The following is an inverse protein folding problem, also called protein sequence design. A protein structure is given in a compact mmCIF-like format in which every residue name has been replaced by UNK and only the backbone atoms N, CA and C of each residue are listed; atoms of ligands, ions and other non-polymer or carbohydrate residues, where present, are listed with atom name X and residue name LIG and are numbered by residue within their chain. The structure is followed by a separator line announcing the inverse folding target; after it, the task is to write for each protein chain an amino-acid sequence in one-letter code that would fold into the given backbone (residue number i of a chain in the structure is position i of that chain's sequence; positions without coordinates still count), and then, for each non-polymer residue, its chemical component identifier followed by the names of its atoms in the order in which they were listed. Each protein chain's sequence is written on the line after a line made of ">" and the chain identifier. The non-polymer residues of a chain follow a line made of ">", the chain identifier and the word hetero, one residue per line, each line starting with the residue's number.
data_IF_943661153717
#
_entry.id   IF_943661153717
#
_cell.length_a   1.000
_cell.length_b   1.000
_cell.length_c   1.000
_cell.angle_alpha   90.00
_cell.angle_beta   90.00
_cell.angle_gamma   90.00
#
_symmetry.space_group_name_H-M   'P 1'
#
loop_
_entity.id
_entity.type
_entity.pdbx_description
1 polymer ?
#
# COMPACT_ATOMS: atom_id res chain seq x y z
N UNK A 1 23.40 -16.30 -13.99
CA UNK A 1 22.48 -15.76 -14.27
C UNK A 1 21.29 -15.48 -13.20
N UNK A 2 21.44 -14.26 -12.87
CA UNK A 2 20.33 -14.55 -11.45
C UNK A 2 19.32 -13.46 -12.12
N UNK A 3 17.88 -14.59 -12.33
CA UNK A 3 16.89 -13.61 -12.75
C UNK A 3 16.47 -12.59 -12.16
N UNK A 4 16.78 -11.33 -12.81
CA UNK A 4 15.91 -10.09 -11.90
C UNK A 4 14.74 -10.39 -11.04
N UNK A 5 14.61 -10.32 -10.24
CA UNK A 5 13.25 -10.48 -9.36
C UNK A 5 12.83 -8.70 -9.26
N UNK A 6 12.75 -8.46 -10.78
CA UNK A 6 11.83 -7.07 -10.68
C UNK A 6 10.58 -7.61 -10.36
N UNK A 7 10.01 -7.10 -9.25
CA UNK A 7 8.63 -7.07 -8.67
C UNK A 7 8.19 -5.84 -9.50
N UNK A 8 7.61 -6.08 -10.71
CA UNK A 8 6.87 -5.19 -11.35
C UNK A 8 5.34 -6.00 -11.30
N UNK A 9 4.37 -5.74 -10.31
CA UNK A 9 2.81 -6.16 -10.77
C UNK A 9 2.65 -6.10 -12.04
N UNK A 10 2.04 -7.47 -12.51
CA UNK A 10 2.14 -7.65 -13.98
C UNK A 10 0.10 -6.91 -14.11
N UNK A 11 -0.11 -6.78 -15.24
CA UNK A 11 -1.45 -5.90 -15.80
C UNK A 11 -2.62 -7.09 -15.20
N UNK A 12 -2.04 -8.18 -15.10
CA UNK A 12 -3.32 -9.16 -14.20
C UNK A 12 -3.15 -8.74 -12.46
N UNK A 13 -2.45 -8.00 -11.62
CA UNK A 13 -2.60 -7.68 -10.59
C UNK A 13 -3.18 -6.27 -10.33
N UNK A 14 -3.38 -5.67 -11.06
CA UNK A 14 -4.27 -4.50 -11.46
C UNK A 14 -5.72 -4.61 -12.11
N UNK A 15 -6.21 -5.88 -12.34
CA UNK A 15 -7.37 -6.19 -13.37
C UNK A 15 -8.04 -6.88 -11.89
N UNK A 16 -8.84 -6.30 -10.93
CA UNK A 16 -9.94 -6.42 -9.97
C UNK A 16 -11.18 -6.79 -10.18
N UNK A 17 -11.34 -7.50 -11.79
CA UNK A 17 -12.68 -8.45 -12.26
C UNK A 17 -13.21 -9.09 -11.42
N UNK A 18 -12.14 -10.39 -11.17
CA UNK A 18 -12.28 -11.13 -10.28
C UNK A 18 -12.23 -10.95 -8.42
N UNK A 19 -11.95 -9.55 -8.24
CA UNK A 19 -12.42 -9.31 -6.96
C UNK A 19 -14.07 -9.07 -6.77
N UNK A 20 -14.67 -9.53 -5.84
CA UNK A 20 -16.57 -9.44 -6.07
C UNK A 20 -16.49 -7.99 -5.71
N UNK A 21 -15.92 -7.57 -4.98
CA UNK A 21 -16.59 -6.31 -4.10
C UNK A 21 -15.82 -5.27 -5.10
N UNK A 22 -15.35 -5.64 -5.99
CA UNK A 22 -14.98 -4.49 -6.91
C UNK A 22 -13.42 -3.55 -6.31
N UNK A 23 -13.39 -2.68 -7.03
CA UNK A 23 -12.21 -1.65 -7.00
C UNK A 23 -12.09 -0.66 -5.39
N UNK A 24 -12.63 -1.11 -4.84
CA UNK A 24 -12.76 -0.51 -3.33
C UNK A 24 -13.81 -1.69 -2.15
N UNK A 25 -12.78 -2.63 -1.61
CA UNK A 25 -12.73 -3.60 -1.26
C UNK A 25 -13.34 -3.15 0.53
N UNK A 26 -14.21 -3.53 1.62
CA UNK A 26 -14.92 -3.63 2.63
C UNK A 26 -13.43 -4.24 3.36
N UNK A 27 -13.15 -3.95 4.76
CA UNK A 27 -12.62 -4.78 5.40
C UNK A 27 -12.74 -6.21 6.12
N UNK A 28 -14.38 -6.20 6.18
CA UNK A 28 -15.26 -7.75 6.06
C UNK A 28 -15.36 -8.51 4.82
N UNK A 29 -15.20 -7.77 3.69
CA UNK A 29 -15.04 -8.51 2.72
C UNK A 29 -13.56 -8.87 2.61
N UNK A 30 -12.78 -8.07 3.14
CA UNK A 30 -11.29 -8.59 2.68
C UNK A 30 -10.96 -9.90 3.64
N UNK A 31 -11.73 -9.48 4.79
CA UNK A 31 -11.84 -10.99 5.58
C UNK A 31 -12.29 -12.14 4.93
N UNK A 32 -13.72 -12.44 4.17
CA UNK A 32 -14.06 -12.79 3.86
C UNK A 32 -13.30 -13.70 2.91
N UNK A 33 -12.63 -13.29 1.52
CA UNK A 33 -12.21 -13.21 0.86
C UNK A 33 -10.38 -14.42 1.58
N UNK A 34 -9.82 -14.01 2.32
CA UNK A 34 -9.20 -14.51 3.27
C UNK A 34 -9.55 -15.83 3.36
N UNK A 35 -10.68 -15.51 4.33
CA UNK A 35 -11.11 -17.50 4.61
C UNK A 35 -11.03 -18.01 3.14
N UNK A 36 -11.62 -17.77 2.36
CA UNK A 36 -12.17 -18.44 1.08
C UNK A 36 -10.60 -18.91 0.38
N UNK A 37 -9.76 -18.40 0.84
CA UNK A 37 -8.15 -18.74 0.45
C UNK A 37 -7.78 -19.74 1.21
N UNK A 38 -7.93 -19.85 2.76
CA UNK A 38 -7.37 -20.26 3.54
C UNK A 38 -8.31 -21.95 3.54
N UNK A 39 -9.34 -22.10 2.96
CA UNK A 39 -9.96 -23.40 2.55
C UNK A 39 -9.75 -23.59 1.56
N UNK A 40 -9.09 -23.11 0.19
CA UNK A 40 -8.74 -23.64 -1.06
C UNK A 40 -7.45 -23.90 -0.33
N UNK A 41 -6.74 -23.36 -0.16
CA UNK A 41 -4.86 -24.14 0.43
C UNK A 41 -5.09 -25.28 0.79
N UNK A 42 -6.18 -25.73 2.27
CA UNK A 42 -6.33 -26.65 2.95
C UNK A 42 -7.35 -28.05 1.90
N UNK A 43 -7.97 -27.63 0.99
CA UNK A 43 -8.96 -28.14 0.15
C UNK A 43 -7.13 -28.97 -1.18
N UNK A 44 -6.28 -27.93 -1.22
CA UNK A 44 -5.01 -28.36 -2.26
C UNK A 44 -4.41 -29.51 -1.52
N UNK A 45 -3.86 -28.77 -0.21
CA UNK A 45 -2.75 -29.70 0.80
C UNK A 45 -3.84 -31.16 0.94
N UNK A 46 -4.67 -31.21 1.23
CA UNK A 46 -5.48 -32.77 1.33
C UNK A 46 -5.59 -33.21 -0.35
N UNK A 47 -5.55 -32.68 -1.20
CA UNK A 47 -5.72 -33.11 -2.51
C UNK A 47 -4.62 -34.21 -3.12
N UNK A 48 -3.57 -33.06 -2.17
CA UNK A 48 -2.02 -33.22 -3.04
C UNK A 48 -1.41 -34.82 -1.98
N UNK A 49 -1.96 -34.69 -0.79
CA UNK A 49 -1.66 -35.85 -0.04
C UNK A 49 -1.68 -37.09 -1.14
N UNK A 50 -2.81 -37.11 -2.14
CA UNK A 50 -2.97 -38.10 -3.12
C UNK A 50 -3.02 -38.14 -4.84
N UNK A 51 -1.13 -37.80 -5.16
CA UNK A 51 -1.28 -37.18 -5.84
C UNK A 51 -1.09 -38.61 -7.69
N UNK A 52 -1.80 -37.65 -8.69
CA UNK A 52 -2.02 -38.58 -9.88
C UNK A 52 -0.53 -39.29 -9.87
N UNK A 53 0.58 -38.50 -10.06
CA UNK A 53 1.54 -39.03 -10.41
C UNK A 53 2.59 -39.35 -8.63
N UNK A 54 3.10 -40.28 -8.66
CA UNK A 54 3.46 -40.25 -7.19
C UNK A 54 4.85 -39.69 -7.10
N UNK A 55 4.89 -38.16 -6.51
CA UNK A 55 5.75 -37.86 -5.87
C UNK A 55 5.33 -37.40 -4.33
N UNK A 56 6.79 -37.29 -4.12
CA UNK A 56 7.02 -37.03 -2.37
C UNK A 56 6.79 -35.68 -2.37
N UNK A 57 5.46 -34.79 -1.63
CA UNK A 57 4.95 -33.78 -1.34
C UNK A 57 4.77 -33.19 -0.19
N UNK A 58 5.50 -34.10 0.93
CA UNK A 58 5.11 -33.40 2.13
C UNK A 58 5.42 -32.50 2.38
N UNK A 59 6.88 -31.62 1.82
CA UNK A 59 7.19 -29.95 2.20
C UNK A 59 6.11 -29.30 1.62
N UNK A 60 5.79 -29.30 0.22
CA UNK A 60 4.46 -28.30 -0.22
C UNK A 60 3.71 -28.50 0.44
N UNK A 61 2.44 -29.53 0.68
CA UNK A 61 2.02 -29.91 1.48
C UNK A 61 2.06 -28.80 2.88
N UNK A 62 2.77 -29.08 3.71
CA UNK A 62 3.04 -28.66 4.99
C UNK A 62 3.21 -26.82 4.42
N UNK A 63 3.67 -26.52 3.55
CA UNK A 63 3.71 -25.55 2.96
C UNK A 63 2.25 -24.80 2.84
N UNK A 64 1.56 -25.17 1.95
CA UNK A 64 -0.06 -25.33 2.48
C UNK A 64 -0.64 -24.45 3.38
N UNK A 65 -0.63 -25.57 4.30
CA UNK A 65 -1.42 -25.87 5.70
C UNK A 65 -0.48 -24.36 6.32
N UNK A 66 1.01 -24.23 6.29
CA UNK A 66 1.36 -22.93 7.10
C UNK A 66 0.37 -21.53 6.65
N UNK A 67 0.92 -21.67 5.28
CA UNK A 67 -0.20 -20.62 4.36
C UNK A 67 -1.77 -20.36 4.67
N UNK A 68 -2.01 -21.68 4.58
CA UNK A 68 -3.87 -21.36 5.00
C UNK A 68 -3.45 -20.64 6.67
N UNK A 69 -3.11 -21.03 7.28
CA UNK A 69 -3.11 -21.01 8.81
C UNK A 69 -3.02 -19.10 8.87
N UNK A 70 -1.71 -18.88 8.02
CA UNK A 70 -1.23 -17.62 8.22
C UNK A 70 -2.98 -16.93 7.46
N UNK A 71 -3.42 -16.93 6.54
CA UNK A 71 -4.08 -16.65 5.93
C UNK A 71 -6.00 -16.22 6.86
N UNK A 72 -6.06 -17.41 7.63
CA UNK A 72 -6.81 -17.16 8.47
C UNK A 72 -6.75 -16.45 9.46
N UNK A 73 -5.05 -16.58 10.15
CA UNK A 73 -5.08 -15.57 11.03
C UNK A 73 -5.53 -13.95 10.67
N UNK A 74 -5.00 -13.76 9.36
CA UNK A 74 -4.89 -12.67 8.54
C UNK A 74 -6.62 -12.11 8.40
N UNK A 75 -7.59 -13.12 8.44
CA UNK A 75 -8.50 -12.76 8.03
C UNK A 75 -9.80 -12.22 9.41
N UNK A 76 -9.49 -13.10 10.24
CA UNK A 76 -9.56 -12.57 11.50
C UNK A 76 -9.39 -11.38 11.83
N UNK A 77 -8.05 -11.09 11.92
CA UNK A 77 -8.28 -9.49 12.34
C UNK A 77 -8.80 -8.55 11.07
N UNK A 78 -8.64 -8.68 9.70
CA UNK A 78 -9.39 -8.06 8.96
C UNK A 78 -10.55 -7.54 9.61
N UNK A 79 -11.47 -8.96 9.85
CA UNK A 79 -12.54 -8.54 10.25
C UNK A 79 -13.31 -8.12 11.83
N UNK A 80 -11.81 -8.34 12.74
CA UNK A 80 -11.82 -7.19 13.84
C UNK A 80 -11.55 -6.09 13.56
N UNK A 81 -10.60 -5.79 12.40
CA UNK A 81 -10.48 -4.22 12.04
C UNK A 81 -11.92 -3.53 11.34
N UNK A 82 -12.67 -4.43 10.89
CA UNK A 82 -13.84 -3.92 10.16
C UNK A 82 -15.14 -3.66 11.53
N UNK A 83 -15.03 -4.44 12.27
CA UNK A 83 -16.06 -3.87 13.48
C UNK A 83 -15.37 -2.81 13.79
N UNK A 84 -14.37 -2.81 13.97
CA UNK A 84 -13.27 -1.52 15.09
C UNK A 84 -13.94 -0.15 13.81
N UNK A 85 -13.83 -0.14 12.66
CA UNK A 85 -13.95 1.14 12.45
C UNK A 85 -15.39 1.10 11.98
N UNK A 86 -16.57 0.55 12.17
CA UNK A 86 -18.40 0.25 11.96
C UNK A 86 -18.24 0.84 12.79
N UNK A 87 -17.45 1.63 14.14
CA UNK A 87 -18.04 1.59 15.27
C UNK A 87 -18.09 0.74 16.57
N UNK A 88 -18.39 -0.75 16.05
CA UNK A 88 -18.81 -1.42 17.22
C UNK A 88 -17.86 -1.79 18.60
N UNK A 89 -16.27 -1.82 18.10
CA UNK A 89 -15.66 -1.68 19.53
C UNK A 89 -14.99 -0.46 20.18
N UNK A 90 -14.54 -0.20 21.10
CA UNK A 90 -14.63 1.58 21.44
C UNK A 90 -13.02 1.32 21.36
N UNK A 91 -12.51 2.70 21.27
CA UNK A 91 -10.94 2.75 21.22
C UNK A 91 -10.55 3.73 22.86
N UNK A 92 -9.22 3.77 22.53
CA UNK A 92 -8.99 4.44 24.03
C UNK A 92 -8.48 5.82 23.19
N UNK A 93 -8.74 7.09 23.50
CA UNK A 93 -8.81 8.74 22.65
C UNK A 93 -7.08 8.93 22.27
N UNK A 94 -6.42 8.09 23.36
CA UNK A 94 -5.21 8.43 23.51
C UNK A 94 -4.44 6.96 23.41
N UNK A 95 -2.83 6.68 22.68
CA UNK A 95 -2.17 5.93 22.69
C UNK A 95 -1.32 6.18 24.03
N UNK A 96 -0.78 4.82 24.62
CA UNK A 96 -0.13 4.91 26.31
C UNK A 96 0.93 5.91 26.52
N UNK A 97 1.07 6.45 25.71
CA UNK A 97 2.20 7.74 25.68
C UNK A 97 1.31 9.01 26.08
N UNK A 98 -0.36 9.24 25.87
CA UNK A 98 -1.14 10.22 25.83
C UNK A 98 -1.14 10.84 24.54
N UNK A 99 -0.39 10.10 23.63
CA UNK A 99 -0.08 11.26 21.93
C UNK A 99 -1.70 10.83 21.89
N UNK A 100 -2.16 11.35 21.01
CA UNK A 100 -3.46 11.65 20.08
C UNK A 100 -3.58 11.21 18.95
N UNK A 101 -4.44 10.89 18.54
CA UNK A 101 -5.06 10.55 16.73
C UNK A 101 -5.98 11.37 16.49
N UNK A 102 -6.26 10.55 15.31
CA UNK A 102 -7.01 11.52 14.20
C UNK A 102 -7.07 13.01 13.88
N UNK A 103 -7.80 13.82 13.55
CA UNK A 103 -7.60 15.10 13.88
C UNK A 103 -7.42 16.11 14.99
N UNK A 104 -7.27 15.34 16.16
CA UNK A 104 -6.50 15.62 17.09
C UNK A 104 -4.67 15.89 16.85
N UNK A 105 -4.56 14.55 15.95
CA UNK A 105 -3.09 14.53 15.73
C UNK A 105 -2.51 15.84 15.11
N UNK A 106 -3.42 16.17 14.50
CA UNK A 106 -3.07 17.31 13.81
C UNK A 106 -2.27 18.49 14.33
N UNK A 107 -0.66 18.42 13.72
CA UNK A 107 -0.16 19.82 13.81
C UNK A 107 0.94 18.83 15.62
N UNK A 108 1.05 17.88 15.77
CA UNK A 108 1.88 17.03 16.52
C UNK A 108 2.79 16.35 15.80
N UNK A 109 3.94 16.24 16.68
CA UNK A 109 4.92 15.13 16.15
C UNK A 109 4.98 14.27 17.24
N UNK A 110 5.07 12.48 16.71
CA UNK A 110 5.38 11.42 17.95
C UNK A 110 6.55 11.14 18.05
N UNK A 111 6.92 10.80 19.23
CA UNK A 111 8.64 10.77 19.20
C UNK A 111 8.71 9.69 19.10
N UNK A 112 7.38 8.47 19.44
CA UNK A 112 7.85 6.99 19.67
C UNK A 112 7.59 6.23 18.07
N UNK A 113 6.81 7.17 17.06
CA UNK A 113 6.36 6.00 15.71
C UNK A 113 6.12 7.51 14.66
N UNK A 114 6.98 8.68 14.57
CA UNK A 114 7.21 9.09 13.71
C UNK A 114 6.15 10.38 13.12
N UNK A 115 6.26 11.26 12.82
CA UNK A 115 4.72 11.49 12.71
C UNK A 115 3.25 11.88 13.36
N UNK A 116 2.27 12.64 12.91
CA UNK A 116 1.01 12.30 13.57
C UNK A 116 0.43 11.50 13.33
N UNK A 117 -0.28 11.06 13.60
CA UNK A 117 -1.00 9.94 14.14
C UNK A 117 -2.56 10.16 13.58
N UNK A 118 -2.48 10.85 12.16
CA UNK A 118 -4.16 10.77 11.38
C UNK A 118 -4.94 9.95 11.38
N UNK A 119 -4.16 9.04 10.47
CA UNK A 119 -5.06 7.92 10.42
C UNK A 119 -4.12 6.61 10.61
N UNK A 120 -4.83 6.13 12.02
CA UNK A 120 -3.86 5.28 12.58
C UNK A 120 -3.45 4.13 11.67
N UNK A 121 -2.59 3.34 12.25
CA UNK A 121 -2.43 1.66 11.11
C UNK A 121 -3.60 0.75 11.95
N UNK A 122 -3.53 -0.11 11.21
CA UNK A 122 -4.03 -1.44 11.77
C UNK A 122 -3.63 -2.03 13.20
N UNK A 123 -2.36 -2.10 13.43
CA UNK A 123 -2.01 -2.66 14.46
C UNK A 123 -2.21 -1.51 15.42
N UNK A 124 -2.31 -0.11 15.27
CA UNK A 124 -2.35 0.85 16.15
C UNK A 124 -4.06 1.06 16.79
N UNK A 125 -4.97 0.48 15.89
CA UNK A 125 -6.35 0.71 16.23
C UNK A 125 -6.52 -0.89 16.95
N UNK A 126 -5.82 -1.74 16.73
CA UNK A 126 -5.91 -2.85 17.32
C UNK A 126 -5.34 -2.62 18.98
N UNK A 127 -4.46 -2.44 18.99
CA UNK A 127 -3.78 -1.59 20.14
C UNK A 127 -5.00 -1.01 20.82
N UNK A 128 -5.22 0.11 20.64
CA UNK A 128 -6.50 1.23 20.89
C UNK A 128 -7.39 0.48 21.77
N UNK A 129 -7.91 -0.22 20.72
CA UNK A 129 -9.00 -1.26 20.91
C UNK A 129 -8.97 -2.74 22.25
N UNK A 130 -7.41 -2.37 22.52
CA UNK A 130 -7.18 -3.89 23.77
C UNK A 130 -6.80 -3.05 24.96
N UNK A 131 -6.81 -1.82 24.78
CA UNK A 131 -6.49 -1.00 25.82
C UNK A 131 -8.11 -0.45 26.49
N UNK A 132 -8.89 0.16 25.72
CA UNK A 132 -10.20 0.27 25.88
C UNK A 132 -10.92 -1.28 26.38
N UNK A 133 -10.74 -1.93 26.16
CA UNK A 133 -11.85 -3.32 26.21
C UNK A 133 -10.56 -3.97 27.65
N UNK A 134 -9.78 -3.76 27.94
CA UNK A 134 -8.79 -4.42 29.24
C UNK A 134 -9.24 -2.94 30.12
N UNK A 135 -10.22 -2.02 30.20
CA UNK A 135 -10.42 -0.76 31.14
C UNK A 135 -8.81 -0.12 31.50
N UNK A 136 -8.07 0.24 30.43
CA UNK A 136 -6.36 0.50 30.48
C UNK A 136 -7.05 2.09 30.09
N UNK A 137 -7.53 2.35 29.63
CA UNK A 137 -8.22 3.72 28.54
C UNK A 137 -8.77 4.35 29.85
N UNK A 138 -8.48 5.56 29.72
CA UNK A 138 -9.13 6.55 30.79
C UNK A 138 -10.24 7.49 30.32
N UNK A 139 -10.41 7.71 28.94
CA UNK A 139 -11.20 7.93 28.03
C UNK A 139 -11.66 6.98 26.85
N UNK A 140 -12.86 6.93 26.19
CA UNK A 140 -13.11 5.89 24.77
C UNK A 140 -14.00 6.48 24.36
N UNK A 141 -13.62 6.15 22.83
CA UNK A 141 -14.60 6.75 21.32
C UNK A 141 -14.96 5.50 20.46
N UNK A 142 -15.74 5.96 19.72
CA UNK A 142 -15.43 4.91 18.46
C UNK A 142 -14.89 5.36 16.88
N UNK A 143 -14.65 4.40 16.35
CA UNK A 143 -13.47 5.05 14.97
C UNK A 143 -14.22 6.02 14.69
N UNK A 144 -15.80 6.04 13.84
CA UNK A 144 -16.50 6.89 13.15
C UNK A 144 -16.53 8.32 14.02
N UNK A 145 -16.92 8.30 15.11
CA UNK A 145 -16.58 9.83 15.86
C UNK A 145 -15.13 10.34 15.83
N UNK A 146 -14.46 9.45 16.25
CA UNK A 146 -12.97 10.35 16.37
C UNK A 146 -12.89 10.49 15.31
N UNK A 147 -12.60 10.06 14.06
CA UNK A 147 -12.44 10.08 12.79
C UNK A 147 -13.33 11.42 12.21
N UNK A 148 -14.28 12.33 12.91
CA UNK A 148 -14.91 13.17 12.14
C UNK A 148 -14.27 14.08 11.95
N UNK A 149 -14.19 14.65 10.58
CA UNK A 149 -13.49 15.74 10.07
C UNK A 149 -12.37 15.61 8.78
N UNK A 150 -11.78 14.21 8.92
CA UNK A 150 -10.83 13.56 8.07
C UNK A 150 -11.72 13.09 6.47
N UNK A 151 -11.51 13.56 5.78
CA UNK A 151 -11.88 13.54 4.43
C UNK A 151 -11.39 12.34 3.53
N UNK A 152 -12.29 12.00 2.90
CA UNK A 152 -12.62 10.51 2.44
C UNK A 152 -11.53 10.23 0.91
N UNK A 153 -10.32 10.86 1.39
CA UNK A 153 -9.27 11.16 0.29
C UNK A 153 -8.02 10.67 0.72
N UNK A 154 -8.02 9.94 1.53
CA UNK A 154 -7.01 9.28 1.97
C UNK A 154 -6.53 8.08 0.99
N UNK A 155 -4.97 8.20 0.91
CA UNK A 155 -4.61 6.45 0.18
C UNK A 155 -3.76 6.22 0.77
N UNK A 156 -3.50 4.68 0.83
CA UNK A 156 -2.75 3.83 1.55
C UNK A 156 -1.06 4.30 0.72
N UNK A 157 0.04 4.08 1.51
CA UNK A 157 1.23 4.10 1.41
C UNK A 157 1.78 3.57 0.15
N UNK A 158 0.95 2.11 0.05
CA UNK A 158 1.53 1.40 -0.56
C UNK A 158 1.10 1.86 -2.51
N UNK A 159 0.10 2.56 -2.19
CA UNK A 159 -0.76 3.02 -3.45
C UNK A 159 0.01 3.85 -3.69
N UNK A 160 0.19 4.97 -3.05
CA UNK A 160 1.17 5.92 -2.95
C UNK A 160 2.48 5.81 -3.73
N UNK A 161 3.34 4.90 -3.10
CA UNK A 161 4.63 4.21 -3.50
C UNK A 161 4.06 3.89 -4.89
N UNK A 162 3.41 2.84 -4.84
CA UNK A 162 3.49 2.11 -6.34
C UNK A 162 3.33 3.23 -7.11
N UNK A 163 2.30 4.57 -7.48
CA UNK A 163 2.04 5.43 -8.06
C UNK A 163 3.40 6.14 -8.41
N UNK A 164 4.18 6.61 -7.53
CA UNK A 164 5.87 7.00 -7.41
C UNK A 164 6.89 6.03 -8.26
N UNK A 165 6.31 4.55 -8.50
CA UNK A 165 7.28 3.72 -8.90
C UNK A 165 6.55 3.82 -10.29
N UNK A 166 5.29 3.90 -11.00
CA UNK A 166 4.73 3.96 -12.38
C UNK A 166 5.39 5.40 -12.90
N UNK A 167 5.50 6.33 -11.65
CA UNK A 167 5.92 7.84 -12.40
C UNK A 167 7.23 7.87 -12.92
N UNK A 168 7.72 7.38 -11.77
CA UNK A 168 9.21 7.24 -12.06
C UNK A 168 9.71 6.15 -13.58
N UNK A 169 8.96 5.02 -13.37
CA UNK A 169 9.35 4.33 -15.02
C UNK A 169 8.84 5.27 -16.05
N UNK A 170 7.68 6.04 -16.01
CA UNK A 170 7.37 6.46 -17.18
C UNK A 170 8.71 7.95 -17.33
N UNK A 171 8.80 8.25 -16.21
CA UNK A 171 9.71 9.11 -16.71
C UNK A 171 11.47 8.63 -17.37
N UNK A 172 11.60 7.55 -16.85
CA UNK A 172 13.18 6.94 -17.43
C UNK A 172 12.34 6.41 -19.35
N UNK A 173 11.49 5.99 -19.28
CA UNK A 173 10.73 5.82 -20.75
C UNK A 173 10.86 7.41 -21.39
N UNK A 174 10.29 8.11 -20.67
CA UNK A 174 10.36 9.72 -21.36
C UNK A 174 11.67 10.69 -21.68
N UNK A 175 12.45 9.82 -20.78
CA UNK A 175 14.14 10.51 -21.04
C UNK A 175 14.43 10.17 -22.06
N UNK A 176 14.15 8.93 -22.16
CA UNK A 176 14.68 7.87 -23.93
C UNK A 176 14.20 9.08 -24.83
N UNK A 177 12.92 9.16 -24.79
CA UNK A 177 12.51 9.64 -26.09
C UNK A 177 12.66 11.32 -26.04
N UNK A 178 13.49 12.14 -24.96
CA UNK A 178 13.43 13.33 -24.83
C UNK A 178 14.81 13.26 -25.55
N UNK A 179 15.31 14.79 -26.53
CA UNK A 179 16.78 15.22 -27.02
C UNK A 179 17.48 15.37 -25.69
N UNK A 180 18.65 15.46 -25.43
CA UNK A 180 19.70 15.89 -24.62
C UNK A 180 20.36 16.57 -25.53
N UNK A 181 19.91 18.44 -24.84
CA UNK A 181 20.49 19.23 -25.25
C UNK A 181 21.89 19.41 -24.93
N UNK A 182 22.53 18.85 -23.61
CA UNK A 182 24.00 18.97 -22.92
C UNK A 182 25.03 18.42 -23.72
N UNK A 183 24.31 17.09 -24.60
CA UNK A 183 25.34 16.31 -25.57
C UNK A 183 25.01 15.71 -26.97
N UNK A 184 23.58 16.51 -27.21
CA UNK A 184 23.09 16.36 -28.34
C UNK A 184 22.41 14.72 -28.62
N UNK A 185 22.64 13.74 -27.62
CA UNK A 185 22.06 12.79 -27.61
C UNK A 185 20.71 12.67 -28.39
N UNK A 186 19.49 12.57 -29.18
CA UNK A 186 19.02 12.24 -30.10
C UNK A 186 17.70 11.23 -29.08
N UNK A 187 16.76 11.41 -29.50
CA UNK A 187 15.58 10.23 -28.96
C UNK A 187 15.88 8.64 -29.14
N UNK A 188 15.83 8.05 -28.03
CA UNK A 188 16.31 6.59 -28.39
C UNK A 188 17.63 6.42 -27.84
N UNK A 189 18.37 7.61 -27.62
CA UNK A 189 20.24 7.42 -27.93
C UNK A 189 20.29 7.86 -26.46
N UNK A 190 21.45 7.21 -25.74
CA UNK A 190 21.90 7.05 -24.62
C UNK A 190 22.56 8.77 -24.62
N UNK A 191 22.62 8.80 -23.44
CA UNK A 191 23.48 10.26 -22.92
C UNK A 191 25.25 9.59 -22.61
N UNK A 192 26.19 10.37 -23.07
CA UNK A 192 27.45 10.55 -23.19
C UNK A 192 28.35 11.64 -22.83
N UNK A 193 29.41 11.20 -21.54
CA UNK A 193 30.13 12.38 -21.02
C UNK A 193 30.78 12.93 -21.99
N UNK A 194 31.84 13.73 -21.66
CA UNK A 194 32.49 14.64 -22.32
C UNK A 194 33.58 13.87 -23.34
N UNK A 195 34.60 12.68 -22.71
CA UNK A 195 34.84 11.55 -22.83
C UNK A 195 33.99 10.69 -24.12
N UNK A 196 32.78 10.54 -24.20
CA UNK A 196 32.47 9.49 -25.12
C UNK A 196 31.75 8.37 -24.58
N UNK A 197 32.02 8.06 -23.21
CA UNK A 197 31.91 7.14 -22.67
C UNK A 197 29.89 7.31 -22.32
N UNK A 198 28.96 5.90 -22.31
CA UNK A 198 27.83 6.45 -22.09
C UNK A 198 27.36 6.79 -20.72
N UNK A 199 26.89 6.98 -20.30
CA UNK A 199 26.19 7.50 -18.69
C UNK A 199 25.25 6.17 -18.06
N UNK A 200 25.12 5.94 -17.55
CA UNK A 200 23.71 5.45 -16.54
C UNK A 200 22.98 6.10 -16.33
N UNK A 201 22.96 7.22 -16.11
CA UNK A 201 21.72 8.20 -16.19
C UNK A 201 21.90 8.96 -17.13
N UNK A 202 20.73 10.07 -17.56
CA UNK A 202 20.52 10.64 -18.66
C UNK A 202 21.03 12.11 -17.73
N UNK A 203 21.99 13.21 -18.56
CA UNK A 203 21.75 14.37 -17.88
C UNK A 203 20.59 15.46 -16.87
N UNK A 204 20.96 15.97 -16.21
CA UNK A 204 19.97 16.50 -15.54
C UNK A 204 19.22 17.39 -16.43
N UNK A 205 19.13 18.46 -17.26
CA UNK A 205 18.27 18.80 -18.17
C UNK A 205 17.24 18.21 -18.80
N UNK A 206 17.85 16.77 -19.44
CA UNK A 206 16.71 16.09 -19.78
C UNK A 206 16.40 15.34 -18.80
N UNK A 207 16.39 14.85 -17.50
CA UNK A 207 15.90 14.22 -16.63
C UNK A 207 14.65 15.65 -16.32
N UNK A 208 15.27 16.47 -16.34
CA UNK A 208 14.01 17.52 -15.83
C UNK A 208 13.12 17.47 -16.59
N UNK A 209 13.20 17.91 -17.68
CA UNK A 209 12.30 18.08 -19.34
C UNK A 209 11.37 16.56 -19.27
N UNK A 210 11.59 15.57 -18.96
CA UNK A 210 11.31 13.97 -18.69
C UNK A 210 10.54 14.05 -17.63
N UNK A 211 10.66 14.63 -16.63
CA UNK A 211 9.78 15.01 -15.11
C UNK A 211 8.48 15.57 -15.34
N UNK A 212 9.15 17.07 -15.73
CA UNK A 212 8.00 18.14 -16.17
C UNK A 212 7.18 17.72 -17.28
N UNK A 213 6.99 16.57 -18.23
CA UNK A 213 6.53 16.01 -19.25
C UNK A 213 5.69 14.91 -18.72
N UNK A 214 6.24 14.58 -18.09
CA UNK A 214 5.58 13.51 -17.28
C UNK A 214 4.28 13.78 -15.87
N UNK A 215 5.01 14.76 -15.39
CA UNK A 215 4.75 15.58 -14.18
C UNK A 215 3.06 16.73 -15.20
N UNK A 216 2.98 17.11 -16.14
CA UNK A 216 2.19 17.56 -16.86
C UNK A 216 1.34 16.61 -16.98
N UNK A 217 1.61 15.65 -18.11
CA UNK A 217 0.96 14.46 -18.20
C UNK A 217 -0.14 13.91 -17.18
N UNK A 218 0.39 13.56 -16.14
CA UNK A 218 0.35 12.91 -14.81
C UNK A 218 -0.99 14.04 -14.45
N UNK A 219 -0.49 15.34 -13.84
CA UNK A 219 -1.43 16.10 -13.23
C UNK A 219 -2.67 16.60 -14.24
N UNK A 220 -2.37 16.60 -16.12
CA UNK A 220 -3.38 16.44 -16.59
C UNK A 220 -5.05 15.48 -16.42
N UNK A 221 -4.30 14.10 -16.33
CA UNK A 221 -5.00 12.71 -16.21
C UNK A 221 -5.47 12.58 -14.76
N UNK A 222 -4.86 13.24 -13.31
CA UNK A 222 -5.40 12.97 -12.48
C UNK A 222 -5.31 14.24 -11.15
N UNK A 223 -6.69 15.23 -11.62
CA UNK A 223 -6.18 16.30 -9.95
C UNK A 223 -6.15 15.33 -8.78
N UNK A 224 -5.23 15.04 -7.89
CA UNK A 224 -4.86 14.75 -6.33
C UNK A 224 -6.16 15.06 -5.69
N UNK A 225 -6.52 14.12 -5.36
CA UNK A 225 -8.03 14.32 -4.32
C UNK A 225 -7.59 15.14 -3.18
N UNK A 226 -6.28 15.96 -3.35
CA UNK A 226 -6.10 16.85 -2.28
C UNK A 226 -5.31 18.05 -2.84
N UNK A 227 -6.47 19.03 -2.87
CA UNK A 227 -6.54 20.02 -2.56
C UNK A 227 -6.84 20.45 -1.09
N UNK A 228 -5.80 20.57 -0.12
CA UNK A 228 -5.90 21.39 0.84
C UNK A 228 -6.40 23.20 0.59
N UNK A 229 -7.87 23.08 1.38
CA UNK A 229 -8.23 24.60 1.24
C UNK A 229 -6.93 25.33 1.63
N UNK A 230 -6.89 26.65 0.87
CA UNK A 230 -6.00 27.87 1.16
C UNK A 230 -6.22 28.72 2.58
N UNK A 231 -7.99 28.03 2.83
CA UNK A 231 -8.03 28.96 4.22
C UNK A 231 -7.43 28.36 5.35
N UNK A 232 -6.94 26.90 5.50
CA UNK A 232 -5.93 26.25 6.13
C UNK A 232 -4.74 26.19 6.49
N UNK A 233 -4.23 27.46 5.93
CA UNK A 233 -2.77 27.98 6.32
C UNK A 233 -2.61 29.09 6.98
#
# INVERSE_FOLDING_TARGET
>A
MRADDETYETGTETDLSAVAAGPRITLDELGTELAAMDLRLRQLARAAEVPETPVELTEAIDALRRHASFLRQLGEEMRYLGRVTAGDVPLATTFQQGDPWGPAARGTDRQAYGGPAIVPTAAQLVHLAQRAERGWAEETTTYPEHMTGIGIGWESKAATARRRRERDAAVVREARQTSCTSCQAGPGEECRTKSGRVTEQPHAPRQREAEATVDARLGALGTMPVAIPASLR
#
